data_IF_045468751517
#
_entry.id   IF_045468751517
#
_cell.length_a   1.000
_cell.length_b   1.000
_cell.length_c   1.000
_cell.angle_alpha   90.00
_cell.angle_beta   90.00
_cell.angle_gamma   90.00
#
_symmetry.space_group_name_H-M   'P 1'
#
loop_
_entity.id
_entity.type
_entity.pdbx_description
1 polymer ?
#
# COMPACT_ATOMS: atom_id res chain seq x y z
N UNK A 1 5.83 -16.65 5.97
CA UNK A 1 4.84 -16.13 6.75
C UNK A 1 3.56 -17.00 6.18
N UNK A 2 2.90 -17.92 6.63
CA UNK A 2 2.19 -18.77 6.05
C UNK A 2 0.77 -17.90 6.40
N UNK A 3 -0.25 -17.96 4.83
CA UNK A 3 -1.10 -17.74 5.01
C UNK A 3 -2.27 -18.42 5.82
N UNK A 4 -3.54 -17.46 6.39
CA UNK A 4 -4.53 -18.53 6.82
C UNK A 4 -5.66 -19.00 6.11
N UNK A 5 -6.20 -19.90 6.59
CA UNK A 5 -7.11 -21.05 5.66
C UNK A 5 -8.04 -20.63 6.52
N UNK A 6 -9.29 -20.93 5.72
CA UNK A 6 -10.21 -20.95 6.12
C UNK A 6 -11.39 -21.84 6.18
N UNK A 7 -11.83 -22.38 7.29
CA UNK A 7 -12.31 -23.70 6.75
C UNK A 7 -13.80 -23.75 8.31
N UNK A 8 -15.12 -24.22 7.47
CA UNK A 8 -16.09 -24.78 8.15
C UNK A 8 -16.03 -25.22 9.65
N UNK A 9 -16.57 -24.46 10.50
CA UNK A 9 -17.02 -24.93 11.64
C UNK A 9 -17.71 -26.21 11.68
N UNK A 10 -18.41 -27.03 10.13
CA UNK A 10 -18.97 -28.63 10.44
C UNK A 10 -17.71 -29.18 9.68
N UNK A 11 -16.46 -29.11 9.58
CA UNK A 11 -16.01 -30.20 9.26
C UNK A 11 -14.90 -30.24 10.34
N UNK A 12 -14.85 -29.63 11.42
CA UNK A 12 -14.26 -29.93 12.12
C UNK A 12 -14.51 -30.85 13.12
N UNK A 13 -13.87 -31.54 14.08
CA UNK A 13 -14.45 -33.07 14.88
C UNK A 13 -14.81 -32.28 16.32
N UNK A 14 -15.94 -32.24 16.60
CA UNK A 14 -16.06 -32.43 17.63
C UNK A 14 -15.40 -33.24 19.11
N UNK A 15 -14.58 -32.30 19.59
CA UNK A 15 -14.46 -33.56 21.02
C UNK A 15 -15.67 -33.49 22.40
N UNK A 16 -16.09 -34.42 22.40
CA UNK A 16 -17.42 -34.46 23.52
C UNK A 16 -16.83 -34.04 24.54
N UNK A 17 -15.96 -34.33 24.90
CA UNK A 17 -14.92 -34.48 26.57
C UNK A 17 -14.43 -33.19 26.72
N UNK A 18 -13.87 -32.20 25.43
CA UNK A 18 -13.79 -31.13 26.21
C UNK A 18 -14.26 -29.74 25.79
N UNK A 19 -15.62 -30.04 25.03
CA UNK A 19 -16.64 -28.90 24.79
C UNK A 19 -15.76 -27.80 23.54
N UNK A 20 -14.71 -28.87 22.58
CA UNK A 20 -13.92 -27.78 21.58
C UNK A 20 -13.80 -28.26 20.20
N UNK A 21 -13.82 -27.56 19.54
CA UNK A 21 -13.98 -28.12 18.02
C UNK A 21 -11.96 -28.55 17.70
N UNK A 22 -11.77 -29.66 17.50
CA UNK A 22 -10.24 -30.08 16.70
C UNK A 22 -9.86 -29.52 15.35
N UNK A 23 -8.77 -28.88 15.47
CA UNK A 23 -8.56 -28.84 14.29
C UNK A 23 -7.96 -29.65 13.50
N UNK A 24 -8.03 -29.99 12.31
CA UNK A 24 -6.87 -31.37 11.36
C UNK A 24 -5.58 -31.31 11.65
N UNK A 25 -4.93 -32.62 12.11
CA UNK A 25 -3.19 -32.39 12.32
C UNK A 25 -2.16 -31.87 11.07
N UNK A 26 -1.59 -31.16 11.47
CA UNK A 26 -0.49 -30.94 10.50
C UNK A 26 0.01 -29.51 10.22
N UNK A 27 1.36 -29.08 9.67
CA UNK A 27 1.85 -28.13 9.21
C UNK A 27 1.29 -27.11 10.08
N UNK A 28 0.92 -27.21 11.70
CA UNK A 28 0.98 -25.34 12.62
C UNK A 28 0.27 -24.34 11.59
N UNK A 29 -1.13 -24.48 10.93
CA UNK A 29 -1.40 -23.31 9.61
C UNK A 29 -1.93 -22.77 10.53
N UNK A 30 -2.51 -21.72 10.54
CA UNK A 30 -3.43 -20.81 11.53
C UNK A 30 -4.90 -20.98 10.96
N UNK A 31 -5.78 -21.99 11.07
CA UNK A 31 -7.14 -21.80 10.93
C UNK A 31 -7.53 -20.78 11.08
N UNK A 32 -8.78 -20.49 10.66
CA UNK A 32 -9.95 -19.15 11.11
C UNK A 32 -11.43 -20.24 10.85
N UNK A 33 -12.03 -20.12 11.97
CA UNK A 33 -13.29 -20.53 11.75
C UNK A 33 -14.22 -19.52 10.60
N UNK A 34 -15.39 -19.93 10.32
CA UNK A 34 -16.11 -19.04 9.47
C UNK A 34 -17.37 -20.26 9.65
N UNK A 35 -18.00 -19.58 10.04
CA UNK A 35 -20.16 -20.17 9.67
C UNK A 35 -20.11 -19.79 8.61
N UNK A 36 -20.51 -21.17 7.70
CA UNK A 36 -20.94 -21.44 6.48
C UNK A 36 -22.25 -21.90 6.50
N UNK A 37 -23.01 -20.84 6.49
CA UNK A 37 -24.56 -20.77 6.53
C UNK A 37 -25.64 -21.18 5.09
N UNK A 38 -24.45 -21.02 4.23
CA UNK A 38 -25.20 -21.05 3.21
C UNK A 38 -24.75 -22.21 2.25
N UNK A 39 -25.83 -23.33 1.43
CA UNK A 39 -25.98 -24.34 0.89
C UNK A 39 -24.65 -24.46 0.11
N UNK A 40 -24.01 -25.75 -0.28
CA UNK A 40 -23.26 -26.44 -0.47
C UNK A 40 -23.19 -26.64 -2.20
N UNK A 41 -23.41 -25.24 -2.82
CA UNK A 41 -23.13 -25.50 -4.21
C UNK A 41 -22.05 -24.64 -4.96
N UNK A 42 -21.66 -23.68 -4.37
CA UNK A 42 -21.05 -22.76 -5.21
C UNK A 42 -19.49 -22.39 -4.46
N UNK A 43 -19.13 -22.70 -3.68
CA UNK A 43 -17.86 -21.91 -2.99
C UNK A 43 -17.14 -23.71 -2.25
N UNK A 44 -15.92 -23.95 -2.38
CA UNK A 44 -15.11 -24.69 -1.35
C UNK A 44 -14.72 -24.42 -0.28
N UNK A 45 -15.09 -25.66 0.61
CA UNK A 45 -14.95 -26.04 2.18
C UNK A 45 -13.62 -25.62 2.16
N UNK A 46 -12.85 -25.09 2.15
CA UNK A 46 -11.85 -25.00 2.82
C UNK A 46 -11.44 -23.80 1.25
N UNK A 47 -11.14 -22.23 1.63
CA UNK A 47 -11.03 -21.16 1.22
C UNK A 47 -9.69 -20.68 1.60
N UNK A 48 -8.32 -20.69 0.41
CA UNK A 48 -7.06 -19.93 0.90
C UNK A 48 -7.25 -17.94 0.90
N UNK A 49 -7.45 -17.48 2.48
CA UNK A 49 -7.57 -16.07 2.11
C UNK A 49 -6.24 -15.72 1.36
N UNK A 50 -6.93 -15.20 0.41
CA UNK A 50 -5.49 -14.48 -0.21
C UNK A 50 -6.07 -13.21 -0.98
N UNK A 51 -6.49 -12.01 0.03
CA UNK A 51 -6.75 -10.83 -0.67
C UNK A 51 -6.04 -10.61 -1.75
N UNK A 52 -6.08 -9.99 -3.20
CA UNK A 52 -5.78 -9.43 -3.80
C UNK A 52 -4.69 -8.00 -3.19
N UNK A 53 -3.49 -7.71 -3.67
CA UNK A 53 -2.57 -6.75 -3.89
C UNK A 53 -3.42 -5.32 -3.56
N UNK A 54 -3.93 -4.96 -3.11
CA UNK A 54 -5.01 -3.30 -3.40
C UNK A 54 -3.72 -2.34 -3.95
N UNK A 55 -3.57 -2.52 -5.13
CA UNK A 55 -2.37 -1.92 -6.11
C UNK A 55 -2.20 -0.88 -6.15
N UNK A 56 -3.67 -0.15 -6.47
CA UNK A 56 -3.94 1.25 -6.62
C UNK A 56 -3.79 2.37 -5.21
N UNK A 57 -4.48 1.64 -4.55
CA UNK A 57 -4.38 2.24 -2.71
C UNK A 57 -2.96 2.91 -2.36
N UNK A 58 -2.27 1.64 -2.93
CA UNK A 58 -0.81 1.19 -2.23
C UNK A 58 0.39 2.52 -3.74
N UNK A 59 -0.05 2.76 -4.99
CA UNK A 59 0.28 3.25 -5.91
C UNK A 59 0.17 4.76 -5.41
N UNK A 60 -1.06 5.22 -4.93
CA UNK A 60 -1.71 6.11 -4.61
C UNK A 60 -0.36 7.09 -3.72
N UNK A 61 -0.61 5.95 -2.59
CA UNK A 61 -0.13 6.09 -1.07
C UNK A 61 1.51 6.71 -1.22
N UNK A 62 1.60 6.18 -2.48
CA UNK A 62 3.63 5.84 -2.80
C UNK A 62 3.87 7.62 -3.39
N UNK A 63 2.83 7.60 -4.48
CA UNK A 63 2.92 8.54 -5.43
C UNK A 63 2.73 10.15 -4.75
N UNK A 64 2.13 10.17 -3.39
CA UNK A 64 1.94 11.08 -2.44
C UNK A 64 3.32 11.12 -1.68
N UNK A 65 3.67 10.22 -1.08
CA UNK A 65 4.55 10.27 -0.82
C UNK A 65 6.03 10.75 -1.77
N UNK A 66 6.42 10.68 -2.46
CA UNK A 66 7.54 10.97 -3.78
C UNK A 66 6.92 12.54 -3.68
N UNK A 67 6.23 13.09 -3.63
CA UNK A 67 5.01 14.46 -3.84
C UNK A 67 5.54 15.37 -2.49
N UNK A 68 5.60 14.55 -1.29
CA UNK A 68 5.74 15.22 0.25
C UNK A 68 8.16 15.07 -0.26
N UNK A 69 8.15 14.13 -0.78
CA UNK A 69 9.70 14.52 -0.89
C UNK A 69 10.37 15.61 -1.69
N UNK A 70 9.53 15.51 -2.76
CA UNK A 70 9.62 16.87 -3.83
C UNK A 70 9.50 18.00 -3.31
N UNK A 71 8.20 18.18 -2.33
CA UNK A 71 7.83 19.65 -1.64
C UNK A 71 9.38 19.70 -0.40
N UNK A 72 9.96 18.84 0.31
CA UNK A 72 10.81 18.94 1.00
C UNK A 72 12.34 19.28 0.86
N UNK A 73 12.51 18.96 -0.63
CA UNK A 73 13.64 19.19 -1.18
C UNK A 73 13.92 20.25 -2.33
N UNK A 74 12.76 21.11 -1.99
CA UNK A 74 12.92 22.23 -3.42
C UNK A 74 12.32 21.77 -4.88
N UNK A 75 12.02 20.45 -5.03
CA UNK A 75 12.01 20.15 -6.44
C UNK A 75 10.19 20.34 -6.89
N UNK A 76 10.15 20.68 -7.99
CA UNK A 76 9.51 20.96 -9.11
C UNK A 76 8.12 19.89 -8.76
N UNK A 77 7.00 19.85 -8.59
CA UNK A 77 6.09 18.40 -8.57
C UNK A 77 5.94 17.62 -10.39
N UNK A 78 6.28 16.57 -9.98
CA UNK A 78 6.10 15.70 -11.19
C UNK A 78 7.62 15.26 -11.67
N UNK A 79 8.67 15.56 -10.67
CA UNK A 79 10.13 15.22 -11.29
C UNK A 79 10.37 13.77 -11.07
N UNK A 80 9.75 13.28 -9.82
CA UNK A 80 10.21 12.17 -8.96
C UNK A 80 8.43 11.24 -8.99
N UNK A 81 7.34 12.07 -9.02
CA UNK A 81 6.01 11.74 -8.85
C UNK A 81 5.67 11.77 -10.16
N UNK A 82 4.38 10.83 -10.23
CA UNK A 82 3.78 11.06 -11.55
C UNK A 82 3.54 12.23 -12.41
N UNK A 83 4.05 12.48 -13.57
CA UNK A 83 3.84 13.64 -13.89
C UNK A 83 2.11 13.63 -14.61
N UNK A 84 1.29 14.33 -13.71
CA UNK A 84 0.06 15.09 -13.93
C UNK A 84 0.43 15.81 -15.05
N UNK A 85 0.07 14.72 -15.97
CA UNK A 85 -0.09 15.56 -17.93
C UNK A 85 -1.52 16.17 -17.71
N UNK A 86 -1.31 17.63 -17.11
CA UNK A 86 -2.08 18.90 -17.04
C UNK A 86 -1.26 19.47 -18.24
N UNK A 87 -2.20 20.20 -18.60
CA UNK A 87 -1.70 21.11 -19.95
C UNK A 87 -1.62 22.78 -18.91
N UNK A 88 -0.49 22.69 -18.49
CA UNK A 88 -0.24 24.02 -17.61
C UNK A 88 -0.25 24.86 -18.54
N UNK A 89 -0.53 26.36 -18.13
CA UNK A 89 -0.02 27.73 -19.06
C UNK A 89 1.42 27.90 -18.33
N UNK A 90 2.49 29.00 -19.63
CA UNK A 90 3.54 29.23 -18.95
C UNK A 90 3.48 29.89 -17.25
N UNK A 91 2.64 30.77 -17.15
CA UNK A 91 2.34 30.65 -15.53
C UNK A 91 2.72 29.73 -14.35
N UNK A 92 2.05 29.09 -15.31
CA UNK A 92 1.53 27.75 -14.04
C UNK A 92 2.89 26.59 -13.74
N UNK A 93 3.91 26.78 -14.94
CA UNK A 93 4.81 26.19 -15.06
C UNK A 93 6.33 26.94 -14.20
N UNK A 94 5.91 27.86 -14.10
CA UNK A 94 6.53 29.02 -13.90
C UNK A 94 6.56 29.49 -12.42
N UNK A 95 5.07 29.31 -11.77
CA UNK A 95 5.09 29.31 -10.29
C UNK A 95 5.53 27.73 -9.46
N UNK A 96 5.58 26.71 -10.56
CA UNK A 96 5.58 25.27 -10.04
C UNK A 96 7.12 25.10 -10.08
N UNK A 97 7.68 25.74 -10.55
CA UNK A 97 9.67 25.74 -10.94
C UNK A 97 9.91 26.64 -9.98
N UNK A 98 9.11 27.85 -9.19
CA UNK A 98 9.69 29.21 -8.46
C UNK A 98 10.45 28.38 -7.25
N UNK A 99 10.16 27.42 -6.60
CA UNK A 99 10.66 27.19 -5.52
C UNK A 99 12.05 26.32 -5.73
N UNK A 100 12.46 26.01 -6.72
CA UNK A 100 13.59 25.39 -7.30
C UNK A 100 14.27 26.23 -7.33
N UNK A 101 13.97 27.45 -8.38
CA UNK A 101 14.85 28.69 -9.23
C UNK A 101 15.22 29.41 -7.36
N UNK A 102 14.44 29.60 -6.35
CA UNK A 102 14.99 30.07 -5.61
C UNK A 102 16.54 29.69 -4.84
N UNK A 103 16.12 28.38 -4.60
CA UNK A 103 16.93 27.17 -3.85
C UNK A 103 18.48 27.50 -4.60
N UNK A 104 18.30 27.30 -6.03
CA UNK A 104 19.48 27.23 -7.33
C UNK A 104 20.14 28.99 -6.95
N UNK A 105 19.45 29.88 -6.44
CA UNK A 105 19.90 30.69 -6.65
C UNK A 105 20.47 31.08 -6.06
N UNK A 106 20.11 30.93 -4.60
CA UNK A 106 20.57 31.05 -3.29
C UNK A 106 21.84 30.03 -3.24
N UNK A 107 21.86 28.84 -3.61
CA UNK A 107 22.72 27.74 -3.62
C UNK A 107 24.05 29.06 -4.33
N UNK A 108 23.75 29.15 -5.30
CA UNK A 108 24.87 30.13 -6.15
C UNK A 108 25.48 32.17 -5.42
N UNK A 109 24.46 32.17 -4.71
CA UNK A 109 25.38 33.76 -4.09
C UNK A 109 26.10 33.01 -2.94
N UNK A 110 25.19 32.00 -2.43
CA UNK A 110 26.70 31.77 -1.45
C UNK A 110 27.78 30.82 -1.36
N UNK A 111 27.88 30.41 -2.55
CA UNK A 111 29.06 30.25 -3.56
C UNK A 111 29.72 31.24 -4.05
N UNK A 112 29.26 32.78 -4.48
CA UNK A 112 30.34 33.31 -5.27
C UNK A 112 30.40 34.18 -3.57
N UNK A 113 29.63 34.53 -2.45
CA UNK A 113 30.67 35.36 -1.46
C UNK A 113 31.49 34.12 -0.41
N UNK A 114 31.06 32.75 -1.00
CA UNK A 114 32.41 32.22 -0.70
C UNK A 114 33.77 32.00 -1.35
N UNK A 115 33.35 32.73 -2.58
CA UNK A 115 34.90 32.79 -3.96
C UNK A 115 34.99 33.84 -3.80
N UNK A 116 34.44 34.95 -3.37
CA UNK A 116 35.31 36.26 -2.73
C UNK A 116 35.53 36.80 -2.13
#
# INVERSE_FOLDING_TARGET
>A
TQLAVHIATSLLKYNQDQDKYEYPGGQERLYRNVDYNTGATDKPFIDTFSPEIRDTALFNGFNNQLKLVEFNCNLAYGTLSDPQSVDKTATEIKTSRQRSYVMVSDTQMALQDALE
#
